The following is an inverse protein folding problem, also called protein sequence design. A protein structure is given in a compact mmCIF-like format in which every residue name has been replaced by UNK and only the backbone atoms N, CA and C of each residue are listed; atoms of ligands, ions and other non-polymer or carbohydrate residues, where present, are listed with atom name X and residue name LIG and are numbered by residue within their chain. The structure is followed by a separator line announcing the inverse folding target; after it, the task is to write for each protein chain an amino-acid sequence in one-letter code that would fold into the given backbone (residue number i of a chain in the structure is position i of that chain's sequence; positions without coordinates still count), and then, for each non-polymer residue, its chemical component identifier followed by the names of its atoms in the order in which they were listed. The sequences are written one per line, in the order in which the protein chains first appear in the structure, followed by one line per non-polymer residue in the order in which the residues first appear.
data_IF_692255193066
#
_entry.id   IF_692255193066
#
_cell.length_a   1.000
_cell.length_b   1.000
_cell.length_c   1.000
_cell.angle_alpha   90.00
_cell.angle_beta   90.00
_cell.angle_gamma   90.00
#
_symmetry.space_group_name_H-M   'P 1'
#
loop_
_entity.id
_entity.type
_entity.pdbx_description
1 polymer ?
#
# COMPACT_ATOMS: atom_id res chain seq x y z
N UNK A 1 11.94 17.09 82.81
CA UNK A 1 13.11 16.36 81.92
C UNK A 1 11.41 15.65 81.10
N UNK A 2 11.59 15.88 79.68
CA UNK A 2 11.10 14.75 78.97
C UNK A 2 11.86 14.62 77.75
N UNK A 3 11.69 13.40 77.19
CA UNK A 3 11.89 12.75 76.09
C UNK A 3 12.82 13.44 74.44
N UNK A 4 13.88 12.73 74.16
CA UNK A 4 14.36 12.54 73.28
C UNK A 4 13.63 12.60 72.00
N UNK A 5 14.40 12.74 70.45
CA UNK A 5 13.74 13.05 69.50
C UNK A 5 13.64 11.53 68.35
N UNK A 6 12.41 10.76 68.07
CA UNK A 6 12.35 10.02 67.75
C UNK A 6 13.03 10.33 66.24
N UNK A 7 12.96 8.64 65.18
CA UNK A 7 13.97 8.80 64.35
C UNK A 7 13.24 9.12 63.15
N UNK A 8 14.22 10.04 62.09
CA UNK A 8 13.67 10.37 60.66
C UNK A 8 13.29 8.83 59.91
N UNK A 9 12.02 8.61 59.55
CA UNK A 9 11.90 7.21 58.31
C UNK A 9 12.28 8.35 57.79
N UNK A 10 13.59 7.60 56.65
CA UNK A 10 13.84 7.82 55.46
C UNK A 10 12.54 7.22 54.01
N UNK A 11 11.73 8.59 53.42
CA UNK A 11 10.87 7.97 52.37
C UNK A 11 11.40 7.88 51.45
N UNK A 12 11.75 6.39 51.04
CA UNK A 12 12.75 6.27 49.65
C UNK A 12 10.93 6.64 48.34
N UNK A 13 11.03 7.36 47.71
CA UNK A 13 10.28 7.63 46.55
C UNK A 13 10.48 6.16 45.54
N UNK A 14 9.54 5.37 46.11
CA UNK A 14 9.03 4.15 45.32
C UNK A 14 9.24 4.70 43.69
N UNK A 15 10.18 4.06 43.03
CA UNK A 15 10.39 3.85 41.76
C UNK A 15 8.82 3.82 41.14
N UNK A 16 8.16 4.43 40.47
CA UNK A 16 6.96 4.48 39.34
C UNK A 16 7.49 4.08 38.25
N UNK A 17 7.07 2.31 38.17
CA UNK A 17 7.11 1.56 37.05
C UNK A 17 5.82 2.27 36.43
N UNK A 18 5.80 2.67 35.24
CA UNK A 18 4.35 2.73 34.97
C UNK A 18 3.62 1.75 34.75
N UNK A 19 2.34 1.62 35.45
CA UNK A 19 1.49 0.29 35.13
C UNK A 19 1.75 -0.25 34.49
N UNK A 20 1.53 -1.89 34.69
CA UNK A 20 0.74 -2.59 33.19
C UNK A 20 -0.39 -2.13 32.94
N UNK A 21 -0.91 -0.89 33.40
CA UNK A 21 -2.46 -1.01 33.13
C UNK A 21 -2.09 0.14 32.02
N UNK A 22 -2.47 -1.23 30.48
CA UNK A 22 -3.50 0.07 29.21
C UNK A 22 -2.87 -0.80 28.36
N UNK A 23 -2.37 -2.37 28.47
CA UNK A 23 -2.20 -3.10 26.90
C UNK A 23 -3.40 -3.78 26.62
N UNK A 24 -4.38 -3.15 25.36
CA UNK A 24 -5.23 -3.22 24.95
C UNK A 24 -5.04 -5.20 24.36
N UNK A 25 -6.52 -5.67 24.51
CA UNK A 25 -6.05 -7.00 24.06
C UNK A 25 -5.92 -7.49 23.14
N UNK A 26 -4.79 -8.42 23.14
CA UNK A 26 -3.76 -9.13 21.87
C UNK A 26 -5.00 -9.18 20.93
N UNK A 27 -6.32 -9.56 20.52
CA UNK A 27 -7.10 -9.43 19.05
C UNK A 27 -7.28 -7.82 18.97
N UNK A 28 -7.47 -6.99 19.43
CA UNK A 28 -7.17 -5.53 18.97
C UNK A 28 -6.03 -4.81 18.05
N UNK A 29 -5.20 -5.55 19.32
CA UNK A 29 -3.75 -5.80 18.44
C UNK A 29 -3.31 -6.06 17.00
N UNK A 30 -3.89 -7.37 17.13
CA UNK A 30 -3.39 -7.92 16.01
C UNK A 30 -4.46 -7.85 14.59
N UNK A 31 -5.95 -7.63 14.92
CA UNK A 31 -6.77 -7.15 13.97
C UNK A 31 -6.47 -6.30 12.77
N UNK A 32 -5.50 -5.02 12.88
CA UNK A 32 -5.30 -4.15 12.10
C UNK A 32 -4.07 -4.89 11.02
N UNK A 33 -2.91 -6.15 11.68
CA UNK A 33 -2.50 -6.74 10.97
C UNK A 33 -2.98 -7.59 10.71
N UNK A 34 -3.59 -8.72 10.37
CA UNK A 34 -3.97 -9.39 9.62
C UNK A 34 -5.24 -8.68 8.14
N UNK A 35 -5.85 -7.91 8.85
CA UNK A 35 -6.56 -6.81 8.11
C UNK A 35 -5.77 -6.51 7.03
N UNK A 36 -4.42 -5.85 7.34
CA UNK A 36 -3.66 -5.42 6.05
C UNK A 36 -3.03 -6.71 5.53
N UNK A 37 -2.90 -8.02 6.12
CA UNK A 37 -2.26 -9.07 5.71
C UNK A 37 -3.27 -9.53 4.65
N UNK A 38 -4.82 -9.18 4.97
CA UNK A 38 -5.73 -10.04 3.78
C UNK A 38 -5.87 -9.25 2.62
N UNK A 39 -5.76 -7.69 3.17
CA UNK A 39 -6.47 -6.60 2.30
C UNK A 39 -5.41 -6.68 1.23
N UNK A 40 -3.84 -6.59 1.61
CA UNK A 40 -2.95 -6.21 0.58
C UNK A 40 -3.09 -7.20 -0.95
N UNK A 41 -3.38 -7.99 -0.38
CA UNK A 41 -3.12 -9.56 -1.69
C UNK A 41 -4.53 -9.20 -2.61
N UNK A 42 -5.75 -8.75 -1.81
CA UNK A 42 -7.21 -8.16 -2.21
C UNK A 42 -7.22 -7.59 -2.94
N UNK A 43 -6.66 -6.14 -2.73
CA UNK A 43 -6.48 -5.27 -3.61
C UNK A 43 -5.39 -5.28 -4.60
N UNK A 44 -4.60 -5.76 -4.25
CA UNK A 44 -3.55 -5.80 -6.11
C UNK A 44 -3.98 -6.95 -6.97
N UNK A 45 -4.94 -7.88 -6.47
CA UNK A 45 -5.15 -9.11 -7.54
C UNK A 45 -6.62 -8.78 -7.86
N UNK A 46 -7.12 -9.18 -6.52
CA UNK A 46 -8.91 -9.49 -6.49
C UNK A 46 -10.00 -7.94 -6.87
N UNK A 47 -9.25 -6.90 -6.88
CA UNK A 47 -9.95 -5.20 -6.56
C UNK A 47 -10.68 -4.88 -8.45
N UNK A 48 -9.78 -5.38 -9.15
CA UNK A 48 -9.99 -4.89 -10.61
C UNK A 48 -10.41 -5.75 -11.68
N UNK A 49 -10.98 -7.18 -10.48
CA UNK A 49 -11.92 -8.08 -11.41
C UNK A 49 -11.20 -9.34 -11.98
N UNK A 50 -11.73 -10.09 -13.13
CA UNK A 50 -10.46 -11.18 -13.54
C UNK A 50 -10.44 -11.87 -12.18
N UNK A 51 -10.92 -12.78 -11.45
CA UNK A 51 -11.02 -14.01 -10.63
C UNK A 51 -12.85 -13.68 -10.40
N UNK A 52 -12.92 -14.99 -10.46
CA UNK A 52 -14.31 -15.66 -9.99
C UNK A 52 -14.33 -15.30 -8.20
N UNK A 53 -15.43 -15.22 -7.57
CA UNK A 53 -15.59 -15.08 -6.06
C UNK A 53 -14.87 -16.39 -5.35
N UNK A 54 -15.22 -17.57 -5.99
CA UNK A 54 -14.07 -18.76 -5.33
C UNK A 54 -12.91 -18.85 -5.50
N UNK A 55 -12.32 -18.04 -5.89
CA UNK A 55 -10.86 -17.81 -6.39
C UNK A 55 -9.97 -16.81 -5.33
N UNK A 56 -10.85 -16.11 -4.58
CA UNK A 56 -10.71 -14.74 -3.73
C UNK A 56 -9.80 -15.53 -2.46
N UNK A 57 -10.63 -16.56 -1.80
CA UNK A 57 -9.87 -16.76 -1.03
C UNK A 57 -8.45 -17.59 -1.27
N UNK A 58 -8.55 -18.29 -2.25
CA UNK A 58 -7.01 -19.22 -2.72
C UNK A 58 -6.17 -18.10 -2.91
N UNK A 59 -6.54 -16.93 -3.44
CA UNK A 59 -5.07 -15.54 -3.54
C UNK A 59 -4.84 -15.22 -2.81
N UNK A 60 -5.99 -14.90 -1.75
CA UNK A 60 -5.51 -14.01 -0.55
C UNK A 60 -4.42 -15.01 0.45
N UNK A 61 -4.78 -16.70 0.28
CA UNK A 61 -3.85 -17.52 0.97
C UNK A 61 -2.47 -17.78 0.42
N UNK A 62 -2.24 -17.61 -0.74
CA UNK A 62 -1.02 -17.72 -1.87
C UNK A 62 -0.89 -16.68 -1.54
N UNK A 63 -0.84 -15.55 -1.75
CA UNK A 63 -0.47 -14.14 -1.73
C UNK A 63 -0.10 -13.27 -0.51
N UNK A 64 -0.90 -13.84 0.07
CA UNK A 64 -1.15 -12.83 1.19
C UNK A 64 0.53 -13.03 2.10
N UNK A 65 0.90 -13.87 2.37
CA UNK A 65 2.45 -14.31 2.87
C UNK A 65 3.25 -13.08 2.10
N UNK A 66 3.43 -12.58 0.92
CA UNK A 66 4.45 -11.98 0.50
C UNK A 66 3.57 -10.73 -0.08
N UNK A 67 2.57 -10.31 -0.56
CA UNK A 67 1.64 -8.92 -0.29
C UNK A 67 1.37 -8.27 0.88
N UNK A 68 0.65 -8.74 1.95
CA UNK A 68 0.44 -9.06 3.45
C UNK A 68 1.77 -8.51 3.67
N UNK A 69 2.65 -9.31 3.72
CA UNK A 69 3.84 -9.14 4.68
C UNK A 69 4.36 -8.15 4.20
N UNK A 70 4.51 -7.88 2.84
CA UNK A 70 5.15 -6.60 2.37
C UNK A 70 4.32 -5.27 2.92
N UNK A 71 3.10 -5.03 3.05
CA UNK A 71 2.43 -4.33 3.39
C UNK A 71 2.32 -3.96 4.76
N UNK A 72 2.48 -4.79 5.59
CA UNK A 72 2.83 -4.51 7.19
C UNK A 72 4.38 -4.40 7.62
N UNK A 73 5.38 -4.39 6.85
CA UNK A 73 6.77 -4.63 7.05
C UNK A 73 7.10 -2.59 6.59
N UNK A 74 6.44 -2.66 5.17
CA UNK A 74 6.37 -0.65 4.66
C UNK A 74 5.99 -0.44 6.04
N UNK A 75 4.60 -0.59 6.19
CA UNK A 75 3.72 0.61 7.32
C UNK A 75 4.51 0.40 8.42
N UNK A 76 4.75 -0.76 9.27
CA UNK A 76 5.67 -0.58 10.41
C UNK A 76 6.96 -0.27 10.48
N UNK A 77 8.18 0.09 9.24
CA UNK A 77 9.17 0.54 9.10
C UNK A 77 8.91 1.99 9.15
N UNK A 78 8.04 2.50 8.39
CA UNK A 78 7.87 3.82 8.14
C UNK A 78 7.24 4.29 9.88
N UNK A 79 6.54 3.74 10.58
CA UNK A 79 6.32 3.81 11.65
C UNK A 79 7.29 3.87 12.79
N UNK A 80 7.82 2.91 13.08
CA UNK A 80 8.74 2.82 14.17
C UNK A 80 10.32 4.34 13.88
N UNK A 81 10.26 4.96 12.42
CA UNK A 81 10.71 5.66 11.98
C UNK A 81 10.28 6.96 12.15
N UNK A 82 9.03 6.91 12.71
CA UNK A 82 8.33 8.66 12.43
C UNK A 82 8.27 8.86 11.51
N UNK A 83 8.27 7.92 10.06
CA UNK A 83 8.45 8.64 8.84
C UNK A 83 6.80 8.88 8.63
N UNK A 84 6.89 9.48 7.58
CA UNK A 84 5.00 9.73 7.03
C UNK A 84 5.37 8.90 5.42
N UNK A 85 4.55 9.78 4.70
CA UNK A 85 3.84 8.82 3.67
C UNK A 85 4.88 9.17 2.14
N UNK A 86 6.16 9.64 2.61
CA UNK A 86 7.42 10.09 1.23
C UNK A 86 7.86 8.76 1.48
N UNK A 87 8.21 7.68 3.03
CA UNK A 87 8.84 6.55 2.81
C UNK A 87 8.06 5.42 2.54
N UNK A 88 6.74 5.39 3.12
CA UNK A 88 5.60 4.35 2.28
C UNK A 88 5.92 4.30 0.71
N UNK A 89 5.37 5.11 0.21
CA UNK A 89 5.53 5.53 -1.53
C UNK A 89 6.64 4.56 -2.02
N UNK A 90 8.03 5.02 -1.08
CA UNK A 90 9.45 4.79 -2.08
C UNK A 90 9.49 3.45 -1.54
N UNK A 91 9.61 3.23 -0.25
CA UNK A 91 9.66 1.59 -0.27
C UNK A 91 8.26 0.68 -0.95
N UNK A 92 7.07 1.14 -1.20
CA UNK A 92 6.49 0.59 -1.91
C UNK A 92 6.39 0.35 -3.20
N UNK A 93 7.40 1.03 -4.19
CA UNK A 93 8.13 1.33 -5.60
C UNK A 93 9.18 0.49 -5.23
N UNK A 94 9.95 0.81 -4.37
CA UNK A 94 10.99 -0.64 -4.08
C UNK A 94 10.45 -2.08 -3.97
N UNK A 95 9.25 -2.27 -3.22
CA UNK A 95 8.63 -3.48 -3.28
C UNK A 95 8.05 -3.64 -4.94
N UNK A 96 7.59 -2.54 -5.59
CA UNK A 96 6.96 -3.25 -6.93
C UNK A 96 7.99 -3.53 -7.72
N UNK A 97 9.88 -2.77 -7.78
CA UNK A 97 10.81 -3.52 -8.68
C UNK A 97 11.00 -4.65 -8.17
N UNK A 98 11.38 -5.20 -6.68
CA UNK A 98 11.40 -6.27 -6.50
C UNK A 98 10.48 -7.34 -6.63
N UNK A 99 9.48 -7.28 -6.51
CA UNK A 99 8.36 -8.24 -7.30
C UNK A 99 8.67 -8.67 -8.54
N UNK A 100 8.13 -7.40 -8.93
CA UNK A 100 8.16 -7.33 -10.94
C UNK A 100 9.44 -7.95 -11.26
N UNK A 101 10.72 -7.64 -10.77
CA UNK A 101 11.85 -7.70 -11.24
C UNK A 101 12.29 -8.85 -10.56
N UNK A 102 12.54 -9.45 -9.01
CA UNK A 102 13.29 -10.43 -8.52
C UNK A 102 12.49 -11.57 -7.85
N UNK A 103 11.33 -11.35 -7.99
CA UNK A 103 10.77 -12.57 -7.27
C UNK A 103 9.95 -13.51 -8.70
N UNK A 104 9.38 -12.95 -9.61
CA UNK A 104 8.33 -13.28 -10.20
C UNK A 104 8.98 -13.44 -11.39
N UNK A 105 9.67 -12.03 -11.88
CA UNK A 105 10.31 -11.38 -13.02
C UNK A 105 9.18 -11.37 -14.17
N UNK A 106 8.55 -11.04 -13.68
CA UNK A 106 7.59 -10.60 -14.89
C UNK A 106 7.50 -9.59 -15.59
N UNK A 107 8.31 -8.33 -15.15
CA UNK A 107 9.17 -7.15 -15.74
C UNK A 107 9.87 -7.68 -16.93
N UNK A 108 10.80 -8.82 -16.63
CA UNK A 108 12.11 -9.15 -17.69
C UNK A 108 11.18 -10.20 -18.73
N UNK A 109 10.59 -11.26 -18.19
CA UNK A 109 10.18 -12.78 -18.81
C UNK A 109 8.91 -11.64 -20.25
N UNK A 110 9.43 -11.98 -21.46
CA UNK A 110 8.73 -11.67 -22.70
C UNK A 110 7.24 -12.25 -22.59
N UNK A 111 7.16 -13.90 -22.36
CA UNK A 111 6.07 -14.78 -22.53
C UNK A 111 5.13 -15.11 -21.18
N UNK A 112 5.49 -13.58 -19.91
CA UNK A 112 4.46 -13.74 -18.95
C UNK A 112 3.32 -13.80 -19.15
N UNK A 113 2.88 -13.35 -19.63
CA UNK A 113 1.27 -13.00 -19.91
C UNK A 113 0.85 -13.78 -20.90
N UNK A 114 1.75 -14.98 -21.90
CA UNK A 114 1.08 -15.39 -23.17
C UNK A 114 -0.10 -16.33 -23.02
N UNK A 115 0.10 -16.98 -21.85
CA UNK A 115 -1.59 -18.08 -21.25
C UNK A 115 -2.61 -17.15 -21.31
N UNK A 116 -2.65 -16.04 -20.63
CA UNK A 116 -3.32 -14.98 -20.42
C UNK A 116 -4.44 -14.58 -21.46
N UNK A 117 -5.52 -13.64 -20.88
CA UNK A 117 -6.15 -12.92 -21.72
C UNK A 117 -5.36 -11.30 -22.31
N UNK A 118 -4.71 -11.35 -21.96
CA UNK A 118 -3.73 -10.05 -22.40
C UNK A 118 -2.04 -10.65 -23.02
N UNK A 119 -2.25 -11.93 -23.62
CA UNK A 119 -1.27 -12.35 -24.46
C UNK A 119 -1.11 -11.13 -25.80
N UNK A 120 -1.92 -10.61 -26.47
CA UNK A 120 -2.09 -9.22 -27.17
C UNK A 120 -1.42 -8.49 -27.21
N UNK A 121 -1.13 -8.10 -25.79
CA UNK A 121 -0.57 -6.74 -24.95
C UNK A 121 1.20 -6.81 -24.89
N UNK A 122 1.60 -8.06 -25.86
CA UNK A 122 2.61 -7.90 -25.48
C UNK A 122 3.75 -7.25 -26.82
N UNK A 123 2.70 -6.39 -28.13
CA UNK A 123 3.43 -5.90 -29.12
C UNK A 123 3.53 -4.37 -28.14
N UNK A 124 2.22 -4.26 -27.28
CA UNK A 124 2.12 -2.50 -27.12
C UNK A 124 3.72 -2.60 -26.08
N UNK A 125 3.52 -3.72 -24.97
CA UNK A 125 5.20 -3.92 -24.42
C UNK A 125 6.31 -3.54 -24.72
N UNK A 126 6.31 -4.38 -26.29
CA UNK A 126 7.07 -4.04 -27.18
C UNK A 126 7.82 -3.02 -27.61
N UNK A 127 6.64 -1.80 -27.42
CA UNK A 127 6.96 -0.84 -28.59
C UNK A 127 7.72 0.58 -27.24
N UNK A 128 7.40 -0.24 -25.84
CA UNK A 128 8.57 1.03 -25.32
C UNK A 128 9.69 -0.15 -24.35
N UNK A 129 10.17 -0.64 -24.99
CA UNK A 129 11.48 -1.71 -24.84
C UNK A 129 12.84 -0.52 -24.50
N UNK A 130 13.65 -0.71 -23.31
CA UNK A 130 14.60 -0.37 -23.00
C UNK A 130 15.72 -0.71 -23.53
N UNK A 131 16.37 -0.53 -24.37
CA UNK A 131 17.41 -1.51 -24.95
C UNK A 131 18.41 -1.84 -24.10
N UNK A 132 19.02 -2.77 -23.97
CA UNK A 132 19.90 -3.61 -23.14
C UNK A 132 19.48 -4.35 -21.80
N UNK A 133 18.74 -3.78 -21.14
CA UNK A 133 17.86 -4.42 -19.88
C UNK A 133 16.93 -5.38 -20.62
N UNK A 134 16.24 -4.95 -21.96
CA UNK A 134 14.63 -5.87 -22.35
C UNK A 134 13.98 -5.91 -22.02
N UNK A 135 13.01 -4.92 -21.05
CA UNK A 135 11.84 -4.95 -20.40
C UNK A 135 11.04 -3.38 -21.00
N UNK A 136 9.84 -3.54 -20.74
CA UNK A 136 9.05 -2.47 -21.54
C UNK A 136 9.08 -1.78 -20.33
N UNK A 137 9.36 -0.31 -20.36
CA UNK A 137 9.13 1.23 -19.35
C UNK A 137 8.26 1.48 -19.09
N UNK A 138 6.79 0.55 -19.91
CA UNK A 138 5.42 1.16 -19.68
C UNK A 138 4.82 0.33 -18.92
N UNK A 139 5.43 -1.26 -19.07
CA UNK A 139 5.02 -2.60 -18.13
C UNK A 139 5.57 -1.60 -16.26
N UNK A 140 7.22 -1.57 -16.95
CA UNK A 140 7.53 -1.16 -15.13
C UNK A 140 6.71 0.12 -14.81
N UNK A 141 6.66 0.87 -15.32
CA UNK A 141 5.19 1.68 -14.76
C UNK A 141 4.00 1.72 -13.98
N UNK A 142 3.38 0.42 -15.13
CA UNK A 142 2.09 0.25 -14.71
C UNK A 142 1.97 -0.94 -13.27
N UNK A 143 3.38 -1.78 -13.43
CA UNK A 143 3.48 -3.03 -11.91
C UNK A 143 3.61 -2.31 -11.22
N UNK A 144 4.51 -1.08 -10.95
CA UNK A 144 5.66 -0.52 -9.80
C UNK A 144 4.43 0.50 -9.24
N UNK A 145 3.51 1.24 -10.44
CA UNK A 145 2.81 1.80 -10.23
C UNK A 145 1.12 1.73 -9.10
N UNK A 146 0.68 -0.03 -9.47
CA UNK A 146 -0.14 -0.74 -8.82
C UNK A 146 0.31 -1.15 -7.54
N UNK A 147 1.49 -1.36 -7.76
CA UNK A 147 2.42 -1.91 -6.40
C UNK A 147 2.24 -1.19 -5.11
N UNK A 148 2.35 0.04 -5.79
CA UNK A 148 2.24 1.56 -4.96
C UNK A 148 0.93 1.78 -4.56
N UNK A 149 0.32 1.93 -5.39
CA UNK A 149 -1.38 2.35 -4.93
C UNK A 149 -2.53 1.25 -4.60
N UNK A 150 -2.51 0.39 -5.29
CA UNK A 150 -3.14 -0.82 -4.80
C UNK A 150 -2.63 -1.90 -3.57
N UNK A 151 -1.63 -2.78 -3.85
CA UNK A 151 -1.10 -3.39 -2.56
C UNK A 151 -0.63 -2.87 -1.53
N UNK A 152 0.09 -1.65 -1.37
CA UNK A 152 0.49 -0.70 -0.17
C UNK A 152 -0.13 -0.10 0.10
N UNK A 153 -0.63 1.43 -0.32
CA UNK A 153 -0.98 2.13 -0.09
C UNK A 153 -2.37 2.49 0.50
N UNK A 154 -3.14 1.82 -0.50
CA UNK A 154 -4.80 1.70 -0.54
C UNK A 154 -5.07 1.12 0.79
N UNK A 155 -4.40 -0.39 0.99
CA UNK A 155 -4.87 -1.07 2.07
C UNK A 155 -4.21 -0.59 3.54
N UNK A 156 -3.18 0.44 3.58
CA UNK A 156 -2.64 0.89 4.82
C UNK A 156 -3.50 2.01 5.18
N UNK A 157 -3.87 2.86 3.83
CA UNK A 157 -4.95 3.77 4.27
C UNK A 157 -6.23 3.32 4.86
N UNK A 158 -6.48 2.70 4.22
CA UNK A 158 -8.01 2.19 4.93
C UNK A 158 -7.92 1.08 6.25
N UNK A 159 -6.87 0.51 6.67
CA UNK A 159 -6.96 -0.18 7.78
C UNK A 159 -6.87 1.17 9.10
N UNK A 160 -5.73 2.01 8.68
CA UNK A 160 -5.09 3.35 9.28
C UNK A 160 -6.61 4.08 9.90
N UNK A 161 -7.20 3.86 8.91
CA UNK A 161 -8.55 5.24 8.51
C UNK A 161 -9.98 4.09 9.56
N UNK A 162 -9.95 3.02 9.81
CA UNK A 162 -10.82 2.35 10.89
C UNK A 162 -10.31 2.45 12.17
N UNK A 163 -8.87 3.29 12.24
CA UNK A 163 -8.05 3.32 13.58
C UNK A 163 -8.13 4.53 14.00
N UNK A 164 -8.68 4.39 15.60
CA UNK A 164 -8.79 5.60 16.23
C UNK A 164 -6.86 6.76 15.95
N UNK A 165 -7.37 7.97 16.32
CA UNK A 165 -6.08 8.65 15.80
C UNK A 165 -4.69 8.37 16.69
N UNK A 166 -4.94 8.11 17.65
CA UNK A 166 -4.18 7.52 19.05
C UNK A 166 -2.94 6.60 18.59
N UNK A 167 -3.63 5.18 17.51
CA UNK A 167 -3.41 4.34 17.27
C UNK A 167 -2.82 4.28 16.04
N UNK A 168 -3.44 5.53 15.36
CA UNK A 168 -3.18 5.16 13.13
C UNK A 168 -2.05 5.17 13.35
N UNK A 169 -1.15 5.87 13.78
CA UNK A 169 0.72 6.45 13.32
C UNK A 169 1.22 6.04 14.20
N UNK A 170 1.00 4.84 15.08
CA UNK A 170 1.74 4.08 15.66
C UNK A 170 2.16 2.94 15.65
N UNK A 171 3.46 1.96 16.02
CA UNK A 171 4.21 0.72 15.47
C UNK A 171 2.46 -0.57 15.66
N UNK A 172 2.42 -1.23 15.24
CA UNK A 172 1.37 -2.19 15.48
C UNK A 172 1.95 -3.48 16.34
N UNK A 173 3.70 -3.52 15.92
CA UNK A 173 4.31 -4.90 16.19
C UNK A 173 5.10 -4.56 16.69
N UNK A 174 6.04 -5.11 17.63
CA UNK A 174 7.45 -5.32 18.24
C UNK A 174 8.58 -6.01 17.74
N UNK A 175 9.69 -5.77 17.83
CA UNK A 175 10.71 -6.73 16.74
C UNK A 175 10.55 -8.30 16.54
N UNK A 176 9.90 -8.71 17.88
CA UNK A 176 9.44 -10.04 17.38
C UNK A 176 8.57 -10.31 16.43
N UNK A 177 7.36 -9.77 16.13
CA UNK A 177 6.20 -10.12 15.22
C UNK A 177 6.67 -9.43 13.99
N UNK A 178 7.93 -7.97 13.93
CA UNK A 178 8.37 -7.51 12.64
C UNK A 178 9.55 -9.09 11.99
N UNK A 179 9.82 -9.88 12.82
CA UNK A 179 10.78 -11.04 12.39
C UNK A 179 9.66 -12.19 12.18
N UNK A 180 8.64 -12.24 12.79
CA UNK A 180 7.84 -13.33 12.46
C UNK A 180 7.37 -13.08 10.94
N UNK A 181 6.94 -11.58 10.69
CA UNK A 181 6.07 -10.98 9.67
C UNK A 181 7.19 -11.26 8.08
N UNK A 182 8.63 -10.84 8.44
CA UNK A 182 9.79 -10.86 7.75
C UNK A 182 10.10 -12.36 7.35
N UNK A 183 9.88 -13.35 7.99
CA UNK A 183 10.35 -14.81 7.75
C UNK A 183 9.27 -15.17 6.76
N UNK A 184 7.46 -14.49 7.29
CA UNK A 184 6.70 -15.18 6.27
C UNK A 184 6.54 -14.59 5.17
N UNK A 185 6.81 -13.21 5.23
CA UNK A 185 7.26 -12.51 3.22
C UNK A 185 8.10 -13.33 2.67
N UNK A 186 9.36 -13.47 2.99
CA UNK A 186 10.39 -14.18 2.23
C UNK A 186 9.74 -15.34 1.91
N UNK A 187 9.24 -16.40 2.85
CA UNK A 187 8.93 -17.02 2.24
C UNK A 187 7.99 -17.74 1.32
N UNK A 188 7.00 -16.31 1.14
CA UNK A 188 5.60 -16.05 0.44
C UNK A 188 6.77 -15.76 -0.80
N UNK A 189 7.65 -14.96 -0.52
CA UNK A 189 8.17 -14.18 -1.85
C UNK A 189 9.25 -15.52 -2.69
N UNK A 190 9.34 -16.65 -1.60
CA UNK A 190 10.46 -18.01 -2.42
C UNK A 190 9.77 -18.85 -2.69
N UNK A 191 8.15 -18.83 -2.40
CA UNK A 191 7.10 -19.67 -3.41
C UNK A 191 6.95 -19.01 -4.51
N UNK A 192 6.60 -18.04 -4.09
CA UNK A 192 6.10 -17.45 -5.94
C UNK A 192 7.49 -17.84 -6.77
N UNK A 193 8.69 -17.45 -6.31
CA UNK A 193 9.51 -17.66 -7.10
C UNK A 193 10.27 -19.30 -7.11
N UNK A 194 10.08 -19.84 -6.77
CA UNK A 194 9.82 -21.52 -7.02
C UNK A 194 8.76 -21.85 -8.14
N UNK A 195 7.89 -21.38 -8.16
CA UNK A 195 6.77 -21.49 -8.85
C UNK A 195 7.40 -21.28 -10.02
N UNK A 196 7.75 -22.57 -11.10
CA UNK A 196 8.10 -22.54 -12.08
C UNK A 196 7.13 -22.75 -13.29
N UNK A 197 6.00 -23.06 -12.82
CA UNK A 197 4.75 -22.47 -13.58
C UNK A 197 4.40 -21.41 -14.18
N UNK A 198 4.30 -20.75 -13.23
CA UNK A 198 3.90 -19.23 -13.11
C UNK A 198 5.41 -18.44 -13.72
N UNK A 199 6.82 -18.76 -13.55
CA UNK A 199 7.41 -18.14 -14.33
C UNK A 199 7.91 -18.91 -15.93
N UNK A 200 7.26 -19.79 -15.99
CA UNK A 200 7.26 -20.29 -17.21
C UNK A 200 8.73 -20.57 -17.75
N UNK A 201 9.56 -21.08 -16.82
CA UNK A 201 10.73 -21.53 -16.95
C UNK A 201 12.14 -20.39 -17.21
N UNK A 202 11.60 -19.09 -17.16
CA UNK A 202 12.54 -17.73 -17.21
C UNK A 202 13.06 -17.50 -16.41
N UNK A 203 14.56 -17.53 -16.53
CA UNK A 203 15.27 -16.60 -15.52
C UNK A 203 15.57 -15.06 -15.98
N UNK A 204 15.98 -14.14 -15.35
CA UNK A 204 16.33 -12.82 -15.66
C UNK A 204 18.08 -12.89 -15.35
N UNK A 205 18.48 -12.19 -16.75
CA UNK A 205 20.06 -11.87 -16.80
C UNK A 205 20.86 -11.56 -15.56
N UNK A 206 21.71 -11.97 -14.98
CA UNK A 206 22.63 -11.55 -14.34
C UNK A 206 22.64 -9.54 -14.39
N UNK A 207 22.69 -8.86 -15.50
CA UNK A 207 22.69 -8.15 -15.83
C UNK A 207 21.09 -6.67 -14.94
N UNK A 208 19.81 -7.67 -15.81
CA UNK A 208 18.48 -7.38 -15.18
C UNK A 208 18.76 -7.78 -13.60
N UNK A 209 19.02 -9.02 -13.38
CA UNK A 209 19.05 -8.61 -11.83
C UNK A 209 19.74 -7.60 -10.53
N UNK A 210 21.11 -7.28 -11.44
CA UNK A 210 22.00 -6.43 -10.98
C UNK A 210 21.04 -5.18 -10.75
N UNK A 211 20.59 -4.62 -12.24
CA UNK A 211 20.24 -3.47 -12.32
C UNK A 211 18.74 -3.25 -11.29
N UNK A 212 17.58 -3.85 -11.56
CA UNK A 212 16.53 -4.23 -9.96
C UNK A 212 17.23 -4.02 -8.35
N UNK A 213 17.76 -4.92 -8.39
CA UNK A 213 18.91 -4.68 -6.89
C UNK A 213 19.28 -3.57 -7.10
N UNK A 214 19.87 -3.21 -7.88
CA UNK A 214 20.76 -1.57 -7.29
C UNK A 214 19.47 -1.03 -7.31
N UNK A 215 18.79 -0.63 -7.73
CA UNK A 215 17.12 0.63 -7.66
C UNK A 215 16.38 -0.02 -6.49
N UNK A 216 15.99 -0.91 -6.08
CA UNK A 216 15.67 -1.77 -5.41
C UNK A 216 16.39 -1.00 -4.00
N UNK A 217 17.33 -0.48 -3.52
CA UNK A 217 18.55 -0.78 -2.86
C UNK A 217 18.58 0.97 -2.98
N UNK A 218 18.72 1.73 -3.70
CA UNK A 218 18.34 3.36 -4.45
C UNK A 218 17.36 3.53 -3.64
N UNK A 219 16.45 3.22 -3.81
CA UNK A 219 14.79 3.61 -3.35
C UNK A 219 15.00 3.14 -1.62
N UNK A 220 15.36 2.16 -1.57
CA UNK A 220 15.27 1.89 0.36
C UNK A 220 16.22 2.93 0.84
N UNK A 221 17.19 3.20 0.10
CA UNK A 221 18.38 4.15 0.88
C UNK A 221 17.42 5.68 1.17
N UNK A 222 17.31 5.94 -0.32
CA UNK A 222 16.12 7.41 -0.36
C UNK A 222 15.10 7.08 0.79
N UNK A 223 14.24 6.48 0.74
CA UNK A 223 13.02 6.21 1.70
C UNK A 223 13.18 6.61 3.29
N UNK A 224 14.98 5.83 3.52
CA UNK A 224 15.23 5.72 4.91
C UNK A 224 16.18 7.36 5.25
N UNK A 225 16.46 8.21 4.43
CA UNK A 225 16.91 9.31 4.32
C UNK A 225 16.20 10.17 5.77
N UNK A 226 16.80 11.04 6.64
CA UNK A 226 16.39 11.10 8.09
C UNK A 226 15.38 12.84 7.59
N UNK A 227 15.28 13.23 6.75
CA UNK A 227 14.19 14.27 5.73
C UNK A 227 13.03 13.93 6.06
N UNK A 228 12.46 12.57 5.82
CA UNK A 228 11.38 12.38 5.72
C UNK A 228 10.60 12.00 6.69
N UNK A 229 11.60 11.78 7.84
CA UNK A 229 11.23 11.65 9.49
C UNK A 229 11.03 12.72 10.27
N UNK A 230 11.02 14.11 9.90
CA UNK A 230 10.62 15.67 10.14
C UNK A 230 9.63 15.71 10.06
N UNK A 231 8.61 16.15 10.79
CA UNK A 231 7.40 17.06 10.81
C UNK A 231 7.48 18.66 10.57
N UNK A 232 7.72 18.29 9.48
CA UNK A 232 7.86 20.26 8.90
C UNK A 232 6.30 20.91 9.43
N UNK A 233 6.28 21.91 9.62
CA UNK A 233 5.27 22.82 10.48
C UNK A 233 4.18 22.99 9.31
N UNK A 234 2.71 22.69 9.33
CA UNK A 234 1.56 22.79 8.51
C UNK A 234 1.99 24.11 7.85
N UNK A 235 1.53 24.38 6.81
CA UNK A 235 1.85 26.15 6.12
C UNK A 235 -0.12 26.37 5.81
N UNK A 236 -0.16 27.66 6.68
CA UNK A 236 -1.74 28.48 6.20
C UNK A 236 -1.51 28.02 4.52
N UNK A 237 -2.28 27.30 4.23
CA UNK A 237 -2.96 27.27 2.65
C UNK A 237 -4.39 26.36 2.75
N UNK A 238 -4.74 26.89 1.40
CA UNK A 238 -6.16 26.11 0.56
C UNK A 238 -5.67 24.96 0.57
N UNK A 239 -6.55 23.87 0.95
CA UNK A 239 -6.62 22.71 0.23
C UNK A 239 -7.76 22.45 0.24
N UNK A 240 -8.19 21.79 -1.70
CA UNK A 240 -9.01 21.49 -1.88
C UNK A 240 -10.26 20.39 -1.22
N UNK A 241 -11.63 20.32 -1.91
CA UNK A 241 -12.34 19.73 -0.73
C UNK A 241 -11.91 18.35 -1.31
N UNK A 242 -11.96 16.54 -0.14
CA UNK A 242 -10.98 15.57 -0.66
C UNK A 242 -11.82 14.94 -1.67
N UNK A 243 -13.05 15.06 -2.34
CA UNK A 243 -13.31 14.56 -3.38
C UNK A 243 -13.29 15.12 -4.63
N UNK A 244 -12.24 15.89 -5.01
CA UNK A 244 -12.07 17.32 -5.77
C UNK A 244 -10.39 16.36 -5.85
N UNK A 245 -9.82 16.11 -4.72
CA UNK A 245 -8.36 14.97 -4.70
C UNK A 245 -8.54 13.83 -5.57
N UNK A 246 -10.02 13.41 -5.15
CA UNK A 246 -10.06 12.18 -5.86
C UNK A 246 -10.29 11.88 -7.23
N UNK A 247 -11.08 13.02 -8.08
CA UNK A 247 -11.33 13.13 -8.72
C UNK A 247 -10.43 13.74 -9.61
N UNK A 248 -9.30 14.31 -9.16
CA UNK A 248 -8.19 14.43 -10.42
C UNK A 248 -7.62 12.93 -10.15
N UNK A 249 -7.38 12.10 -9.58
CA UNK A 249 -6.51 11.14 -9.51
C UNK A 249 -7.46 10.16 -10.65
N UNK A 250 -8.57 10.04 -10.31
CA UNK A 250 -9.12 9.30 -11.59
C UNK A 250 -9.12 9.88 -12.70
N UNK A 251 -9.01 10.98 -12.80
CA UNK A 251 -8.88 11.73 -14.71
C UNK A 251 -7.63 11.82 -14.83
N UNK A 252 -6.39 11.71 -13.94
CA UNK A 252 -5.09 11.16 -14.29
C UNK A 252 -4.81 10.03 -14.82
N UNK A 253 -5.54 8.69 -13.99
CA UNK A 253 -5.25 7.61 -14.46
C UNK A 253 -5.90 7.21 -15.51
N UNK A 254 -6.85 7.70 -16.21
CA UNK A 254 -7.49 7.76 -17.85
C UNK A 254 -6.56 8.64 -18.26
N UNK A 255 -5.70 9.95 -18.16
CA UNK A 255 -4.87 10.44 -19.11
C UNK A 255 -3.72 9.36 -19.17
N UNK A 256 -3.49 8.83 -18.17
CA UNK A 256 -2.30 8.20 -18.70
C UNK A 256 -2.19 6.78 -19.24
N UNK A 257 -3.16 6.67 -20.27
CA UNK A 257 -3.70 5.29 -20.95
C UNK A 257 -4.08 6.28 -21.85
N UNK A 258 -4.24 7.03 -22.11
CA UNK A 258 -4.87 7.60 -24.18
C UNK A 258 -3.67 7.27 -24.88
N UNK A 259 -2.61 7.09 -24.84
CA UNK A 259 -1.24 7.05 -25.52
C UNK A 259 -0.61 6.35 -25.81
N UNK A 260 -0.29 5.27 -26.59
CA UNK A 260 0.67 4.09 -26.50
C UNK A 260 2.12 4.37 -27.03
N UNK A 261 3.13 3.65 -26.09
CA UNK A 261 4.81 3.86 -26.87
C UNK A 261 5.35 4.71 -26.27
N UNK A 262 6.00 5.15 -26.34
CA UNK A 262 6.88 6.45 -25.59
C UNK A 262 6.16 7.40 -25.57
N UNK A 263 5.45 8.27 -26.10
CA UNK A 263 4.32 9.40 -25.61
C UNK A 263 3.62 8.98 -24.71
N UNK A 264 2.76 7.85 -24.76
CA UNK A 264 2.27 7.14 -23.92
C UNK A 264 3.31 7.14 -22.38
N UNK A 265 4.00 6.64 -22.44
CA UNK A 265 5.45 6.65 -20.88
C UNK A 265 5.45 8.19 -20.58
N UNK A 266 5.84 9.06 -21.32
CA UNK A 266 5.94 10.38 -21.27
C UNK A 266 5.01 11.01 -20.37
N UNK A 267 3.81 10.74 -21.30
CA UNK A 267 2.24 11.75 -20.42
C UNK A 267 2.18 10.64 -18.86
N UNK A 268 2.33 9.64 -18.82
CA UNK A 268 2.24 8.72 -17.89
C UNK A 268 2.93 9.00 -16.63
N UNK A 269 4.18 8.94 -16.81
CA UNK A 269 4.70 9.88 -15.80
C UNK A 269 4.78 11.25 -15.72
N UNK A 270 4.73 11.99 -16.86
CA UNK A 270 5.08 13.24 -16.46
C UNK A 270 2.89 13.91 -15.60
N UNK A 271 2.17 12.85 -15.74
CA UNK A 271 1.15 13.20 -15.06
C UNK A 271 1.14 12.34 -13.55
N UNK A 272 1.54 10.93 -13.44
CA UNK A 272 2.22 10.70 -11.90
C UNK A 272 2.82 11.92 -11.11
N UNK A 273 4.09 12.33 -11.82
CA UNK A 273 4.46 13.43 -10.96
C UNK A 273 4.39 14.63 -11.07
N UNK A 274 3.49 15.48 -11.47
CA UNK A 274 2.45 16.31 -11.40
C UNK A 274 1.86 15.77 -10.09
N UNK A 275 0.78 15.06 -10.37
CA UNK A 275 -0.30 14.49 -9.29
C UNK A 275 0.60 14.21 -8.00
N UNK A 276 1.55 13.73 -7.66
CA UNK A 276 2.25 13.52 -6.61
C UNK A 276 2.87 15.03 -6.11
N UNK A 277 3.32 15.76 -7.27
CA UNK A 277 3.43 16.77 -7.01
C UNK A 277 2.47 17.46 -6.07
N UNK A 278 1.26 17.86 -6.67
CA UNK A 278 0.21 18.23 -5.94
C UNK A 278 0.26 17.87 -4.90
N UNK A 279 -0.51 16.14 -4.21
CA UNK A 279 -0.55 15.87 -3.29
C UNK A 279 0.63 16.58 -2.05
N UNK A 280 1.44 15.92 -3.01
CA UNK A 280 2.39 16.86 -1.91
C UNK A 280 2.93 18.02 -1.58
N UNK A 281 2.25 19.10 -2.27
CA UNK A 281 2.19 20.73 -2.46
C UNK A 281 0.95 20.69 -1.49
N UNK A 282 -0.48 20.19 -1.56
CA UNK A 282 -1.47 19.84 0.02
C UNK A 282 -1.32 19.45 0.96
N UNK A 283 -0.38 18.24 0.77
CA UNK A 283 -0.54 17.98 2.24
C UNK A 283 0.20 17.91 3.22
N UNK A 284 1.09 19.67 2.68
CA UNK A 284 1.66 20.64 3.60
C UNK A 284 0.67 21.59 4.07
N UNK A 285 -0.23 21.68 3.80
CA UNK A 285 -1.84 22.33 4.27
C UNK A 285 -2.19 22.55 5.65
N UNK A 286 -2.72 23.30 6.62
CA UNK A 286 -3.46 22.99 7.24
C UNK A 286 -4.62 22.27 7.44
N UNK A 287 -5.29 22.61 6.40
CA UNK A 287 -6.45 22.05 6.11
C UNK A 287 -6.42 20.16 5.70
N UNK A 288 -5.28 19.60 5.34
CA UNK A 288 -5.38 18.67 5.23
C UNK A 288 -5.15 17.75 6.16
N UNK A 289 -6.79 16.80 6.12
CA UNK A 289 -6.50 15.32 7.13
C UNK A 289 -6.70 14.24 6.54
N UNK A 290 -7.06 13.32 7.09
CA UNK A 290 -7.42 12.18 6.99
C UNK A 290 -8.38 11.77 5.78
N UNK A 291 -9.52 12.57 5.85
CA UNK A 291 -9.95 12.24 4.78
C UNK A 291 -9.60 12.48 3.12
N UNK A 292 -8.38 13.41 3.32
CA UNK A 292 -7.50 13.61 2.15
C UNK A 292 -7.03 12.53 2.32
N UNK A 293 -6.44 11.89 2.63
CA UNK A 293 -5.77 10.34 2.73
C UNK A 293 -6.09 9.98 2.70
N UNK A 294 -7.55 9.00 3.45
CA UNK A 294 -8.31 8.14 2.45
C UNK A 294 -8.65 8.78 1.04
N UNK A 295 -9.41 9.52 0.53
CA UNK A 295 -9.56 9.96 -0.78
C UNK A 295 -8.61 9.43 -1.65
N UNK A 296 -7.87 10.28 -1.11
CA UNK A 296 -5.98 10.10 -2.58
C UNK A 296 -5.59 8.99 -2.32
N UNK A 297 -5.56 8.00 -1.15
CA UNK A 297 -4.79 6.32 -0.82
C UNK A 297 -5.90 5.53 -1.95
N UNK A 298 -6.98 5.89 -1.81
CA UNK A 298 -8.07 4.77 -2.52
C UNK A 298 -8.69 5.02 -3.58
N UNK A 299 -8.36 6.33 -4.34
CA UNK A 299 -8.83 6.55 -5.84
C UNK A 299 -8.49 5.52 -6.50
N UNK A 300 -7.18 4.85 -6.17
CA UNK A 300 -6.95 3.86 -7.76
C UNK A 300 -8.08 2.18 -7.10
N UNK A 301 -7.84 2.63 -5.84
CA UNK A 301 -8.69 1.08 -5.51
C UNK A 301 -10.46 1.27 -5.95
N UNK A 302 -11.27 2.54 -6.04
CA UNK A 302 -12.38 3.23 -6.36
C UNK A 302 -12.12 2.65 -8.14
N UNK A 303 -11.16 3.23 -8.83
CA UNK A 303 -11.41 2.89 -10.23
C UNK A 303 -11.00 1.59 -10.70
N UNK A 304 -10.07 1.01 -9.69
CA UNK A 304 -10.11 -0.80 -10.30
C UNK A 304 -11.44 -1.34 -10.23
N UNK A 305 -12.53 -1.25 -8.71
CA UNK A 305 -13.13 -1.71 -8.87
C UNK A 305 -14.71 -1.53 -9.67
N UNK A 306 -14.28 0.00 -10.51
CA UNK A 306 -15.40 0.23 -11.69
C UNK A 306 -15.14 0.03 -12.76
N UNK A 307 -13.65 -0.44 -12.86
CA UNK A 307 -13.54 -1.51 -14.01
C UNK A 307 -13.08 -3.04 -14.11
N UNK A 308 -13.57 -3.61 -12.95
CA UNK A 308 -13.83 -5.07 -13.02
C UNK A 308 -14.60 -5.60 -13.99
N UNK A 309 -15.78 -4.86 -14.23
CA UNK A 309 -16.71 -5.64 -15.40
C UNK A 309 -16.19 -5.51 -16.35
N UNK A 310 -15.28 -5.24 -17.09
CA UNK A 310 -14.48 -4.89 -17.81
C UNK A 310 -12.93 -5.96 -18.36
N UNK A 311 -12.59 -6.74 -17.23
CA UNK A 311 -11.35 -7.56 -17.09
C UNK A 311 -11.69 -8.99 -17.37
N UNK A 312 -11.54 -9.15 -18.11
CA UNK A 312 -12.18 -10.93 -18.48
C UNK A 312 -11.11 -11.79 -17.65
N UNK A 313 -11.93 -13.08 -17.06
CA UNK A 313 -11.65 -14.15 -16.09
C UNK A 313 -9.94 -14.32 -16.29
N UNK A 314 -9.26 -14.76 -15.90
CA UNK A 314 -7.78 -15.48 -15.77
C UNK A 314 -7.94 -16.82 -15.91
N UNK A 315 -8.85 -17.27 -15.25
CA UNK A 315 -9.05 -18.63 -15.20
C UNK A 315 -10.59 -18.88 -16.14
N UNK A 316 -10.96 -20.31 -16.56
CA UNK A 316 -12.11 -20.75 -17.17
C UNK A 316 -13.39 -20.36 -15.68
N UNK A 317 -14.14 -19.83 -16.29
CA UNK A 317 -15.19 -19.58 -15.19
C UNK A 317 -16.30 -18.73 -16.01
N UNK A 318 -17.91 -19.43 -15.33
CA UNK A 318 -18.90 -18.96 -16.16
C UNK A 318 -19.41 -17.59 -15.88
N UNK A 319 -19.80 -16.93 -16.77
CA UNK A 319 -20.93 -15.56 -16.64
C UNK A 319 -21.20 -15.12 -15.91
N UNK A 320 -21.83 -15.79 -15.11
CA UNK A 320 -22.64 -15.31 -13.81
C UNK A 320 -21.80 -15.62 -12.30
N UNK A 321 -20.22 -16.69 -12.42
CA UNK A 321 -19.37 -16.86 -11.63
C UNK A 321 -18.68 -15.46 -12.00
N UNK A 322 -18.27 -14.77 -13.19
CA UNK A 322 -17.32 -14.13 -13.18
C UNK A 322 -18.15 -12.31 -12.28
N UNK A 323 -19.09 -12.53 -13.23
CA UNK A 323 -19.89 -11.40 -12.19
C UNK A 323 -20.30 -11.34 -11.06
N UNK A 324 -20.69 -12.26 -10.38
CA UNK A 324 -20.74 -12.13 -8.72
C UNK A 324 -19.55 -11.66 -8.52
N UNK A 325 -17.99 -12.42 -8.82
CA UNK A 325 -16.77 -12.04 -8.48
C UNK A 325 -16.83 -10.30 -8.38
N UNK A 326 -17.00 -9.99 -9.80
CA UNK A 326 -17.27 -8.22 -9.87
C UNK A 326 -17.97 -7.19 -9.31
N UNK A 327 -19.14 -7.75 -8.97
CA UNK A 327 -20.16 -7.68 -7.94
C UNK A 327 -19.54 -7.29 -6.24
N UNK A 328 -18.93 -8.55 -5.79
CA UNK A 328 -18.39 -8.63 -4.78
C UNK A 328 -16.84 -7.53 -4.39
N UNK A 329 -16.55 -7.55 -5.68
CA UNK A 329 -15.17 -6.19 -5.75
C UNK A 329 -15.75 -5.10 -5.35
N UNK A 330 -17.10 -4.68 -6.25
CA UNK A 330 -17.67 -3.07 -5.76
C UNK A 330 -18.12 -3.00 -4.76
N UNK A 331 -19.27 -3.90 -3.74
CA UNK A 331 -19.82 -4.29 -2.32
C UNK A 331 -18.35 -4.19 -1.41
N UNK A 332 -17.39 -4.85 -1.61
CA UNK A 332 -16.17 -4.98 -0.37
C UNK A 332 -15.68 -3.49 -0.52
N UNK A 333 -15.24 -3.17 -1.74
CA UNK A 333 -14.54 -1.65 -1.83
C UNK A 333 -15.44 -0.13 -1.43
N UNK A 334 -16.97 0.10 -1.42
CA UNK A 334 -17.95 0.21 -1.18
C UNK A 334 -18.11 0.47 0.48
N UNK A 335 -17.63 -0.88 1.11
CA UNK A 335 -17.93 -1.19 1.98
C UNK A 335 -16.93 -0.58 3.08
N UNK A 336 -15.32 -0.92 2.48
CA UNK A 336 -14.53 -0.74 3.24
C UNK A 336 -14.32 1.39 3.18
N UNK A 337 -14.07 1.47 1.48
CA UNK A 337 -14.28 3.25 1.76
C UNK A 337 -15.09 4.12 2.26
N UNK A 338 -16.82 3.79 2.29
CA UNK A 338 -17.79 3.95 2.68
C UNK A 338 -17.67 3.99 4.55
N UNK A 339 -17.43 2.96 4.21
CA UNK A 339 -17.33 2.68 5.97
C UNK A 339 -15.90 3.60 6.78
N UNK A 340 -15.02 3.54 5.95
CA UNK A 340 -13.48 4.41 6.68
C UNK A 340 -14.10 5.54 6.69
N UNK A 341 -14.88 6.40 5.12
CA UNK A 341 -15.57 7.54 5.27
C UNK A 341 -16.26 8.09 6.62
N UNK A 342 -17.26 6.81 6.88
CA UNK A 342 -18.01 7.20 8.10
C UNK A 342 -17.55 7.27 9.70
N UNK A 343 -16.50 6.34 9.75
CA UNK A 343 -16.23 6.44 10.80
C UNK A 343 -15.13 7.54 10.87
N UNK A 344 -14.65 8.19 10.22
CA UNK A 344 -13.66 10.01 9.71
C UNK A 344 -14.76 11.02 10.59
N UNK A 345 -16.07 11.19 9.55
CA UNK A 345 -17.24 11.61 10.06
C UNK A 345 -17.31 11.86 11.68
N UNK A 346 -17.86 11.12 12.13
CA UNK A 346 -17.95 11.04 13.61
C UNK A 346 -16.81 10.58 14.69
N UNK A 347 -15.57 10.70 14.10
CA UNK A 347 -14.45 10.68 15.37
C UNK A 347 -14.17 12.35 15.19
N UNK A 348 -14.83 13.13 14.18
CA UNK A 348 -14.78 15.13 14.30
C UNK A 348 -15.86 15.02 15.40
N UNK A 349 -14.94 16.17 16.48
CA UNK A 349 -15.45 16.55 17.64
C UNK A 349 -16.65 17.90 17.22
N UNK A 350 -17.90 17.25 17.24
CA UNK A 350 -18.57 18.65 17.17
C UNK A 350 -18.00 19.58 18.63
N UNK A 351 -17.21 20.01 18.06
CA UNK A 351 -17.61 21.38 19.10
C UNK A 351 -18.77 21.94 19.51
N UNK A 352 -19.13 21.75 20.90
CA UNK A 352 -20.39 22.40 21.10
C UNK A 352 -20.05 23.73 21.60
N UNK A 353 -19.75 24.60 20.79
CA UNK A 353 -19.47 25.87 21.92
C UNK A 353 -20.99 26.22 22.54
N UNK A 354 -20.83 25.65 23.68
CA UNK A 354 -21.90 26.67 24.81
C UNK A 354 -21.75 27.90 24.44
N UNK A 355 -22.85 28.31 23.61
CA UNK A 355 -22.97 30.13 24.16
C UNK A 355 -23.27 30.55 25.58
N UNK A 356 -22.34 31.12 26.57
CA UNK A 356 -22.57 31.96 27.45
C UNK A 356 -22.63 33.21 27.19
#
# INVERSE_FOLDING_TARGET
MPTGPDPVTADHPATDRPAAADRLPLRRRLLPVLALLLLAPWAAECSWGGFAIDDFLPVLIFLGPMYGGAAILIRETARHLGAGWPTIVLLAAAFGVLQAGLVDQSLFNPGYLDDTQYADTRAAAEATLVPGLDFSLRQAFDYVGNHIVLTICAPIVLVESFLRPERRQRPWLGRPGLAVVGVIYLLGSLLIFSDSSGRKGFLASPLQLAFAAVLVFALVAVALLPRWRRALPRRSRRVPHPLWVGLLIVLVRFGADLTPGWPGVAIALSLAAAVGGLIAYWSSGSGWGQRHVLVAGTAGLVTAAAFAYLVPPYSPASPAAALAGDIAVTVITVALVGGAWWRLRRASPAVHVAAG
#
